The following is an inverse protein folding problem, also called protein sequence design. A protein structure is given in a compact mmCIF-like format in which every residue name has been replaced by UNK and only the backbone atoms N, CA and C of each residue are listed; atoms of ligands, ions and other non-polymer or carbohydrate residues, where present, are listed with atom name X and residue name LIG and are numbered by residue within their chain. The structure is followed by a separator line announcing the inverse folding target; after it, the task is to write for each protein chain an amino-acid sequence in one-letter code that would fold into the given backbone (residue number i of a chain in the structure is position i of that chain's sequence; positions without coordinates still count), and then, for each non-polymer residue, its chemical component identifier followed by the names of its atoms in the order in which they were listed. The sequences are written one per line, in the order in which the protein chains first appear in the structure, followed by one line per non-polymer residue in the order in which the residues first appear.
data_IF_968363719753
#
_entry.id   IF_968363719753
#
_cell.length_a   1.000
_cell.length_b   1.000
_cell.length_c   1.000
_cell.angle_alpha   90.00
_cell.angle_beta   90.00
_cell.angle_gamma   90.00
#
_symmetry.space_group_name_H-M   'P 1'
#
loop_
_entity.id
_entity.type
_entity.pdbx_description
1 polymer ?
#
# COMPACT_ATOMS: atom_id res chain seq x y z
N UNK A 1 25.76 2.69 0.24
CA UNK A 1 25.63 4.21 1.26
C UNK A 1 26.31 5.59 0.61
N UNK A 2 28.00 5.26 0.74
CA UNK A 2 29.28 6.13 1.03
C UNK A 2 28.90 7.03 -0.63
N UNK A 3 28.16 6.45 -1.95
CA UNK A 3 28.01 6.86 -3.14
C UNK A 3 26.87 7.49 -3.07
N UNK A 4 25.49 7.87 -2.22
CA UNK A 4 24.59 7.98 -1.96
C UNK A 4 23.58 6.97 -3.08
N UNK A 5 24.00 5.84 -3.09
CA UNK A 5 23.12 4.85 -3.63
C UNK A 5 22.94 5.55 -5.03
N UNK A 6 24.12 6.11 -5.45
CA UNK A 6 24.08 6.23 -7.12
C UNK A 6 25.08 5.01 -7.76
N UNK A 7 24.43 4.37 -8.82
CA UNK A 7 24.89 3.90 -9.87
C UNK A 7 24.48 2.23 -9.36
N UNK A 8 23.60 2.19 -8.38
CA UNK A 8 23.37 1.03 -7.56
C UNK A 8 22.60 -0.52 -9.58
N UNK A 9 23.38 -1.08 -9.40
CA UNK A 9 23.00 -2.25 -10.05
C UNK A 9 22.15 -3.06 -9.76
N UNK A 10 20.56 -3.08 -10.15
CA UNK A 10 19.92 -4.27 -10.24
C UNK A 10 19.81 -5.41 -9.78
N UNK A 11 19.40 -6.90 -9.09
CA UNK A 11 19.56 -8.12 -9.06
C UNK A 11 19.60 -8.64 -10.35
N UNK A 12 18.42 -7.70 -10.78
CA UNK A 12 17.82 -9.05 -11.98
C UNK A 12 17.69 -7.54 -13.06
N UNK A 13 18.42 -7.56 -14.18
CA UNK A 13 17.80 -6.52 -15.39
C UNK A 13 17.22 -6.81 -16.41
N UNK A 14 16.33 -7.96 -16.11
CA UNK A 14 14.97 -7.82 -16.93
C UNK A 14 13.53 -8.03 -15.87
N UNK A 15 12.98 -8.26 -16.52
CA UNK A 15 11.26 -8.59 -15.85
C UNK A 15 11.73 -10.27 -15.76
N UNK A 16 11.52 -10.40 -14.35
CA UNK A 16 11.39 -11.95 -13.80
C UNK A 16 10.12 -12.34 -13.31
N UNK A 17 9.21 -11.38 -13.23
CA UNK A 17 7.58 -11.54 -13.10
C UNK A 17 7.08 -13.11 -12.62
N UNK A 18 7.18 -13.39 -11.31
CA UNK A 18 7.12 -14.60 -10.78
C UNK A 18 8.23 -15.92 -11.85
N UNK A 19 9.58 -15.59 -12.31
CA UNK A 19 10.87 -16.58 -13.19
C UNK A 19 10.63 -17.00 -11.51
N UNK A 20 11.13 -18.93 -11.65
CA UNK A 20 11.42 -19.23 -10.75
C UNK A 20 13.54 -19.10 -11.14
N UNK A 21 14.18 -19.12 -12.02
CA UNK A 21 15.40 -19.24 -12.23
C UNK A 21 15.21 -18.00 -11.85
N UNK A 22 14.66 -16.46 -11.79
CA UNK A 22 15.30 -15.27 -11.71
C UNK A 22 14.99 -15.07 -10.11
N UNK A 23 14.29 -15.87 -9.25
CA UNK A 23 14.23 -15.85 -8.18
C UNK A 23 15.42 -16.91 -7.63
N UNK A 24 15.68 -18.14 -8.19
CA UNK A 24 16.70 -19.26 -7.82
C UNK A 24 18.09 -18.09 -7.90
N UNK A 25 18.67 -16.77 -8.23
CA UNK A 25 19.77 -16.44 -8.43
C UNK A 25 19.85 -15.34 -7.43
N UNK A 26 18.56 -14.86 -6.74
CA UNK A 26 19.18 -14.29 -5.18
C UNK A 26 18.48 -15.04 -4.08
N UNK A 27 18.15 -16.25 -4.39
CA UNK A 27 17.89 -17.10 -3.22
C UNK A 27 18.64 -17.33 -2.06
N UNK A 28 20.16 -16.61 -2.00
CA UNK A 28 21.01 -17.18 -1.08
C UNK A 28 20.11 -15.66 0.20
N UNK A 29 19.94 -14.43 -0.73
CA UNK A 29 19.68 -13.44 0.20
C UNK A 29 18.22 -13.81 0.67
N UNK A 30 17.60 -13.99 0.16
CA UNK A 30 16.08 -14.23 0.28
C UNK A 30 15.27 -15.87 0.76
N UNK A 31 16.57 -16.54 1.01
CA UNK A 31 16.54 -17.58 2.03
C UNK A 31 16.71 -16.90 3.48
N UNK A 32 18.00 -16.26 3.65
CA UNK A 32 18.18 -15.82 4.90
C UNK A 32 17.18 -14.69 5.29
N UNK A 33 16.58 -14.04 4.50
CA UNK A 33 15.12 -13.20 5.00
C UNK A 33 13.93 -14.12 5.57
N UNK A 34 13.91 -14.88 4.71
CA UNK A 34 12.69 -15.81 4.98
C UNK A 34 12.91 -16.91 6.18
N UNK A 35 14.11 -16.99 6.57
CA UNK A 35 15.06 -17.64 7.90
C UNK A 35 14.83 -17.38 9.18
N UNK A 36 15.05 -15.79 9.21
CA UNK A 36 15.10 -14.90 9.89
C UNK A 36 13.42 -14.19 10.28
N UNK A 37 12.93 -13.90 9.47
CA UNK A 37 11.85 -13.89 10.10
C UNK A 37 10.58 -14.80 10.49
N UNK A 38 11.19 -16.14 10.10
CA UNK A 38 10.63 -17.44 10.63
C UNK A 38 11.15 -17.51 11.90
N UNK A 39 11.99 -17.25 12.56
CA UNK A 39 13.04 -17.32 13.89
C UNK A 39 12.10 -16.44 14.11
N UNK A 40 12.08 -14.96 14.08
CA UNK A 40 11.47 -14.13 14.63
C UNK A 40 10.25 -14.21 14.88
N UNK A 41 9.02 -15.56 14.73
CA UNK A 41 7.89 -15.80 14.83
C UNK A 41 7.04 -15.81 13.67
N UNK A 42 7.70 -15.31 12.70
CA UNK A 42 6.45 -14.72 11.51
C UNK A 42 6.46 -16.31 10.58
N UNK A 43 5.04 -16.90 10.00
CA UNK A 43 5.29 -17.38 8.81
C UNK A 43 4.89 -16.85 7.75
N UNK A 44 6.23 -17.31 7.16
CA UNK A 44 6.22 -16.95 5.87
C UNK A 44 5.37 -18.03 4.79
N UNK A 45 4.88 -17.40 3.91
CA UNK A 45 4.21 -18.23 3.25
C UNK A 45 4.94 -18.29 1.66
N UNK A 46 5.03 -17.17 1.08
CA UNK A 46 5.84 -17.60 -0.20
C UNK A 46 6.76 -16.20 -0.38
N UNK A 47 7.72 -16.42 -1.37
CA UNK A 47 8.78 -15.86 -1.80
C UNK A 47 8.86 -15.85 -3.25
N UNK A 48 8.69 -14.51 -4.20
CA UNK A 48 8.77 -14.44 -5.47
C UNK A 48 9.00 -13.22 -6.43
N UNK A 49 9.77 -13.23 -7.40
CA UNK A 49 10.03 -11.85 -8.17
C UNK A 49 8.79 -11.42 -8.58
N UNK A 50 8.73 -9.74 -9.11
CA UNK A 50 7.91 -8.88 -9.01
C UNK A 50 8.61 -8.66 -10.56
N UNK A 51 7.40 -7.60 -11.11
CA UNK A 51 7.45 -7.15 -12.24
C UNK A 51 8.76 -5.86 -12.33
N UNK A 52 9.23 -5.36 -11.26
CA UNK A 52 10.41 -4.24 -11.81
C UNK A 52 11.47 -5.03 -11.40
N UNK A 53 12.84 -4.32 -11.84
CA UNK A 53 14.13 -4.96 -11.90
C UNK A 53 14.79 -4.92 -10.56
N UNK A 54 15.18 -6.33 -10.26
CA UNK A 54 14.88 -6.65 -8.46
C UNK A 54 14.44 -6.63 -7.88
N UNK A 55 12.85 -6.51 -8.15
CA UNK A 55 11.88 -6.13 -7.09
C UNK A 55 11.28 -8.16 -6.51
N UNK A 56 11.33 -7.78 -5.41
CA UNK A 56 10.36 -9.35 -4.83
C UNK A 56 9.48 -8.95 -3.43
N UNK A 57 8.77 -9.61 -3.67
CA UNK A 57 7.60 -9.95 -2.35
C UNK A 57 7.97 -10.85 -1.99
N UNK A 58 7.48 -10.79 -0.59
CA UNK A 58 7.08 -11.67 0.57
C UNK A 58 5.97 -11.82 1.36
N UNK A 59 5.09 -13.00 1.15
CA UNK A 59 3.72 -13.00 1.77
C UNK A 59 4.13 -13.76 3.25
N UNK A 60 3.22 -13.17 4.10
CA UNK A 60 3.35 -13.69 5.42
C UNK A 60 1.73 -13.92 5.89
N UNK A 61 1.53 -15.43 6.80
CA UNK A 61 0.78 -15.52 7.11
C UNK A 61 -0.34 -14.67 7.83
N UNK A 62 -1.86 -14.10 7.75
CA UNK A 62 -2.29 -13.18 8.30
C UNK A 62 -2.08 -13.36 9.87
N UNK A 63 -1.99 -12.67 10.71
CA UNK A 63 -2.60 -12.30 12.11
C UNK A 63 -3.65 -11.48 12.55
N UNK A 64 -3.49 -11.21 13.84
CA UNK A 64 -4.63 -9.76 14.05
C UNK A 64 -3.79 -8.39 13.59
N UNK A 65 -4.76 -7.65 13.54
CA UNK A 65 -4.00 -6.44 13.08
C UNK A 65 -2.99 -5.72 13.89
N UNK A 66 -2.62 -5.66 15.46
CA UNK A 66 -1.66 -4.83 15.74
C UNK A 66 -0.25 -6.13 15.54
N UNK A 67 -0.33 -7.68 15.66
CA UNK A 67 0.80 -8.34 15.77
C UNK A 67 1.08 -8.18 13.96
N UNK A 68 0.05 -8.11 13.22
CA UNK A 68 0.55 -7.92 11.78
C UNK A 68 1.47 -6.85 11.94
N UNK A 69 0.87 -5.71 12.16
CA UNK A 69 1.92 -4.21 11.94
C UNK A 69 3.01 -4.09 13.04
N UNK A 70 3.23 -5.21 13.64
CA UNK A 70 4.38 -4.98 14.84
C UNK A 70 5.34 -6.22 14.01
N UNK A 71 5.23 -7.27 13.34
CA UNK A 71 5.94 -7.83 12.83
C UNK A 71 6.62 -7.36 10.79
N UNK A 72 5.54 -6.03 10.29
CA UNK A 72 5.59 -5.60 9.23
C UNK A 72 7.12 -4.92 9.77
N UNK A 73 6.94 -4.15 10.60
CA UNK A 73 8.06 -3.30 10.88
C UNK A 73 9.41 -3.79 11.41
N UNK A 74 9.16 -5.51 11.83
CA UNK A 74 10.87 -6.28 12.34
C UNK A 74 11.01 -6.79 10.55
N UNK A 75 9.70 -7.04 9.93
CA UNK A 75 10.43 -7.35 8.35
C UNK A 75 11.21 -6.40 7.92
N UNK A 76 10.45 -4.89 7.94
CA UNK A 76 11.11 -3.96 6.87
C UNK A 76 12.80 -3.63 7.58
N UNK A 77 12.89 -3.89 8.88
CA UNK A 77 13.94 -3.37 9.61
C UNK A 77 14.68 -4.58 8.88
N UNK A 78 14.58 -5.88 9.73
CA UNK A 78 15.75 -7.08 9.44
C UNK A 78 16.02 -7.51 8.18
N UNK A 79 15.15 -6.99 6.99
CA UNK A 79 15.70 -7.28 5.89
C UNK A 79 16.52 -6.91 5.63
N UNK A 80 16.45 -4.95 5.53
CA UNK A 80 17.21 -4.04 5.39
C UNK A 80 19.14 -4.82 6.11
N UNK A 81 18.77 -5.30 7.40
CA UNK A 81 19.91 -5.70 8.04
C UNK A 81 20.42 -6.35 7.05
N UNK A 82 19.90 -7.86 6.90
CA UNK A 82 20.48 -9.08 6.43
C UNK A 82 20.95 -8.55 4.72
N UNK A 83 20.26 -7.85 4.16
CA UNK A 83 20.78 -7.25 3.11
C UNK A 83 21.93 -6.84 2.99
N UNK A 84 21.92 -5.71 4.33
CA UNK A 84 23.10 -4.79 4.46
C UNK A 84 24.66 -5.87 4.44
N UNK A 85 24.37 -6.66 5.46
CA UNK A 85 25.50 -7.51 6.13
C UNK A 85 25.78 -8.49 4.71
N UNK A 86 25.07 -8.92 3.75
CA UNK A 86 25.56 -9.51 2.62
C UNK A 86 25.91 -8.43 1.28
N UNK A 87 26.06 -7.43 1.32
CA UNK A 87 26.82 -6.09 0.51
C UNK A 87 25.26 -5.91 -0.36
N UNK A 88 23.94 -5.82 -0.24
CA UNK A 88 23.41 -5.43 -0.95
C UNK A 88 22.37 -4.00 -0.62
N UNK A 89 21.91 -3.20 -1.00
CA UNK A 89 20.92 -2.49 -0.71
C UNK A 89 19.78 -2.57 -1.31
N UNK A 90 18.88 -2.69 0.21
CA UNK A 90 17.65 -2.86 -0.22
C UNK A 90 16.64 -1.72 0.35
N UNK A 91 15.60 -1.57 -0.64
CA UNK A 91 14.25 -0.50 -0.48
C UNK A 91 12.79 -1.13 -0.06
N UNK A 92 12.48 0.08 0.29
CA UNK A 92 10.26 0.16 0.92
C UNK A 92 10.27 1.17 -0.17
N UNK A 93 10.96 2.24 -1.25
CA UNK A 93 10.65 3.21 -1.42
C UNK A 93 9.24 2.83 -2.24
N UNK A 94 8.21 3.66 -2.39
CA UNK A 94 7.06 3.37 -3.40
C UNK A 94 7.48 3.52 -4.78
N UNK A 95 8.46 4.26 -4.98
CA UNK A 95 9.19 4.17 -6.92
C UNK A 95 10.39 4.28 -6.53
N UNK A 96 10.79 3.44 -6.88
CA UNK A 96 12.79 3.44 -6.37
C UNK A 96 13.09 3.90 -7.73
N UNK A 97 12.30 3.96 -9.45
CA UNK A 97 12.61 4.21 -10.46
C UNK A 97 11.31 4.23 -11.32
N UNK A 98 11.61 4.59 -12.65
CA UNK A 98 10.35 4.97 -13.40
C UNK A 98 10.11 3.90 -13.69
N UNK A 99 9.92 2.61 -13.59
CA UNK A 99 9.15 1.15 -13.85
C UNK A 99 8.29 0.93 -12.85
N UNK A 100 7.40 0.09 -12.45
CA UNK A 100 6.87 -0.43 -11.12
C UNK A 100 7.03 -0.24 -10.01
N UNK A 101 6.10 0.47 -9.27
CA UNK A 101 6.27 0.82 -8.07
C UNK A 101 6.16 -0.42 -6.64
N UNK A 102 6.69 -0.05 -5.47
CA UNK A 102 6.57 -1.11 -4.25
C UNK A 102 4.97 -1.17 -3.79
N UNK A 103 4.06 -1.63 -3.53
CA UNK A 103 2.89 -1.51 -2.84
C UNK A 103 3.35 -2.28 -1.66
N UNK A 104 2.39 -1.80 -1.00
CA UNK A 104 2.15 -2.90 0.30
C UNK A 104 0.64 -2.90 0.47
N UNK A 105 0.00 -4.23 -0.10
CA UNK A 105 -1.32 -4.16 -0.41
C UNK A 105 -1.72 -4.82 1.05
N UNK A 106 -2.83 -4.18 1.92
CA UNK A 106 -3.29 -4.58 3.04
C UNK A 106 -4.55 -5.83 2.79
N UNK A 107 -4.75 -6.43 3.49
CA UNK A 107 -5.33 -7.55 3.25
C UNK A 107 -6.06 -7.44 4.51
N UNK A 108 -7.70 -7.54 4.21
CA UNK A 108 -8.48 -7.13 5.73
C UNK A 108 -9.66 -7.95 5.83
N UNK A 109 -9.69 -8.50 6.74
CA UNK A 109 -11.29 -8.97 7.28
C UNK A 109 -10.97 -9.26 8.76
N UNK A 110 -12.36 -8.87 8.84
CA UNK A 110 -12.95 -9.02 10.75
C UNK A 110 -13.86 -10.35 11.12
N UNK A 111 -13.66 -10.41 12.48
CA UNK A 111 -14.77 -11.07 13.05
C UNK A 111 -15.41 -10.82 13.66
N UNK A 112 -16.66 -11.72 14.30
CA UNK A 112 -17.30 -11.30 15.70
C UNK A 112 -16.26 -11.62 16.58
N UNK A 113 -16.67 -11.06 17.83
CA UNK A 113 -15.63 -11.29 19.27
C UNK A 113 -15.86 -13.02 19.57
N UNK A 114 -16.56 -13.98 19.09
CA UNK A 114 -16.87 -15.24 18.72
C UNK A 114 -16.29 -16.15 17.75
N UNK A 115 -15.66 -15.20 16.85
CA UNK A 115 -14.69 -15.42 15.77
C UNK A 115 -16.24 -16.24 14.62
N UNK A 116 -17.51 -15.11 14.57
CA UNK A 116 -17.89 -15.97 13.49
C UNK A 116 -17.98 -15.05 12.24
N UNK A 117 -17.78 -15.11 11.32
CA UNK A 117 -17.63 -14.28 9.96
C UNK A 117 -18.70 -13.43 9.78
N UNK A 118 -18.72 -12.11 10.11
CA UNK A 118 -19.53 -10.88 10.10
C UNK A 118 -19.43 -10.48 8.53
N UNK A 119 -18.07 -10.24 7.86
CA UNK A 119 -18.25 -10.02 6.18
C UNK A 119 -18.94 -10.67 5.38
N UNK A 120 -19.34 -12.00 6.32
CA UNK A 120 -20.11 -13.13 4.98
C UNK A 120 -21.03 -13.41 4.74
N UNK A 121 -21.69 -13.53 4.04
CA UNK A 121 -23.58 -13.58 3.59
C UNK A 121 -23.52 -14.26 2.66
N UNK A 122 -23.99 -16.02 3.01
CA UNK A 122 -23.96 -17.10 1.98
C UNK A 122 -25.59 -17.14 1.00
N UNK A 123 -26.20 -16.28 1.57
CA UNK A 123 -27.30 -15.93 0.83
C UNK A 123 -27.04 -14.93 -0.67
N UNK A 124 -26.09 -13.94 -0.48
CA UNK A 124 -25.36 -12.94 -1.31
C UNK A 124 -24.45 -14.13 -2.63
N UNK A 125 -25.37 -14.34 -3.28
CA UNK A 125 -24.86 -15.27 -4.57
C UNK A 125 -23.77 -14.67 -5.28
N UNK A 126 -23.90 -13.31 -5.88
CA UNK A 126 -22.89 -12.82 -5.88
C UNK A 126 -21.60 -12.40 -6.18
N UNK A 127 -21.49 -12.05 -4.41
CA UNK A 127 -20.17 -11.58 -3.50
C UNK A 127 -20.09 -12.16 -2.76
N UNK A 128 -21.01 -12.99 -2.29
CA UNK A 128 -20.68 -13.71 -0.72
C UNK A 128 -20.55 -12.66 0.69
N UNK A 129 -20.98 -11.64 0.40
CA UNK A 129 -20.54 -10.53 1.37
C UNK A 129 -22.29 -10.18 2.13
N UNK A 130 -21.68 -9.68 3.45
CA UNK A 130 -22.84 -9.55 4.27
C UNK A 130 -23.05 -7.89 4.08
N UNK A 131 -24.24 -7.76 4.91
CA UNK A 131 -24.41 -5.81 4.71
C UNK A 131 -23.35 -5.13 5.42
N UNK A 132 -23.15 -5.97 6.49
CA UNK A 132 -21.76 -4.99 7.38
C UNK A 132 -20.65 -5.01 6.14
N UNK A 133 -20.29 -6.11 5.75
CA UNK A 133 -18.80 -6.17 5.05
C UNK A 133 -19.20 -5.01 3.61
N UNK A 134 -20.60 -4.88 3.22
CA UNK A 134 -20.74 -3.73 1.88
C UNK A 134 -20.45 -2.36 2.43
N UNK A 135 -21.05 -1.98 3.70
CA UNK A 135 -21.17 -1.03 4.57
C UNK A 135 -19.57 -0.74 5.10
N UNK A 136 -18.31 -1.71 5.10
CA UNK A 136 -17.06 -1.31 5.43
C UNK A 136 -16.38 -0.99 4.36
N UNK A 137 -16.84 -1.40 3.02
CA UNK A 137 -16.24 -1.08 2.15
C UNK A 137 -16.97 0.26 2.05
N UNK A 138 -17.61 0.90 1.19
CA UNK A 138 -18.23 2.14 1.66
C UNK A 138 -17.60 2.70 2.39
N UNK A 139 -17.48 2.75 3.43
CA UNK A 139 -16.83 3.35 4.32
C UNK A 139 -15.30 3.67 3.69
N UNK A 140 -14.52 2.88 3.56
CA UNK A 140 -12.99 3.12 2.81
C UNK A 140 -12.67 3.73 1.73
N UNK A 141 -14.06 3.64 0.91
CA UNK A 141 -14.29 4.28 -0.56
C UNK A 141 -14.55 5.78 0.09
N UNK A 142 -15.28 6.41 0.61
CA UNK A 142 -16.26 7.74 1.11
C UNK A 142 -14.78 8.12 1.79
N UNK A 143 -13.96 7.84 2.24
CA UNK A 143 -12.60 8.54 3.12
C UNK A 143 -11.13 8.35 2.38
N UNK A 144 -10.87 7.49 1.41
CA UNK A 144 -9.82 7.33 0.70
C UNK A 144 -9.21 8.39 0.43
N UNK A 145 -9.95 9.24 -0.60
CA UNK A 145 -8.80 10.44 -0.12
C UNK A 145 -8.28 11.52 0.79
N UNK A 146 -9.17 11.57 1.85
CA UNK A 146 -8.58 12.38 2.61
C UNK A 146 -7.92 11.04 3.81
N UNK A 147 -7.48 9.49 3.73
CA UNK A 147 -6.80 9.09 4.39
C UNK A 147 -5.11 8.93 3.41
N UNK A 148 -5.27 9.61 2.21
CA UNK A 148 -4.21 9.70 1.59
C UNK A 148 -2.31 9.58 2.09
N UNK A 149 -2.66 10.88 2.66
CA UNK A 149 -1.38 10.76 3.47
C UNK A 149 -0.71 10.00 4.36
N UNK A 150 -1.56 8.96 4.95
CA UNK A 150 -1.67 7.78 5.36
C UNK A 150 -1.13 6.51 4.84
N UNK A 151 -1.36 6.10 3.57
CA UNK A 151 -1.36 5.21 2.80
C UNK A 151 0.25 5.81 1.61
N UNK A 152 0.27 6.91 1.52
CA UNK A 152 1.23 7.95 0.58
C UNK A 152 2.16 9.08 1.58
N UNK A 153 2.65 8.27 2.36
CA UNK A 153 3.30 9.64 3.29
C UNK A 153 4.63 10.18 2.97
N UNK A 154 5.13 10.10 1.58
CA UNK A 154 6.36 10.55 1.29
C UNK A 154 5.75 11.92 -0.23
N UNK A 155 6.55 12.08 -0.88
CA UNK A 155 6.21 13.12 -1.81
C UNK A 155 6.76 12.00 -2.89
N UNK A 156 7.96 10.80 -3.00
CA UNK A 156 7.87 9.76 -3.89
C UNK A 156 6.69 8.58 -3.89
N UNK A 157 5.94 8.66 -2.79
CA UNK A 157 4.45 7.81 -2.46
C UNK A 157 3.70 7.97 -4.11
N UNK A 158 3.22 9.56 -4.17
CA UNK A 158 2.40 10.00 -5.42
C UNK A 158 2.89 9.42 -6.68
N UNK A 159 4.51 9.57 -6.86
CA UNK A 159 4.93 8.95 -8.41
C UNK A 159 4.54 7.60 -8.61
N UNK A 160 3.89 6.71 -7.68
CA UNK A 160 3.60 5.51 -7.92
C UNK A 160 2.39 5.36 -8.70
N UNK A 161 1.45 6.33 -8.74
CA UNK A 161 -0.12 6.29 -9.03
C UNK A 161 0.10 6.50 -10.50
N UNK A 162 0.50 5.56 -11.50
CA UNK A 162 0.60 5.79 -12.77
C UNK A 162 -0.76 4.64 -13.24
N UNK A 163 -1.13 4.94 -14.38
CA UNK A 163 -2.15 4.04 -14.92
C UNK A 163 -1.25 2.92 -15.45
N UNK A 164 -1.87 1.59 -15.40
CA UNK A 164 -1.16 0.67 -16.03
C UNK A 164 -0.10 -0.12 -15.28
N UNK A 165 0.61 1.09 -13.91
CA UNK A 165 1.61 0.69 -13.31
C UNK A 165 1.06 -0.58 -12.33
N UNK A 166 -0.59 -0.87 -12.49
CA UNK A 166 -0.21 -2.10 -11.31
C UNK A 166 -0.59 -1.23 -9.80
N UNK A 167 -0.54 -0.12 -9.88
CA UNK A 167 -0.82 0.74 -8.46
C UNK A 167 -2.30 1.42 -9.23
N UNK A 168 -3.41 1.33 -8.23
CA UNK A 168 -4.81 1.84 -8.21
C UNK A 168 -4.84 3.14 -8.85
N UNK A 169 -5.72 3.99 -9.39
CA UNK A 169 -5.71 5.51 -9.32
C UNK A 169 -6.79 5.78 -9.58
N UNK A 170 -7.85 4.77 -9.49
CA UNK A 170 -9.32 4.79 -9.48
C UNK A 170 -10.27 4.60 -7.89
N UNK A 171 -10.94 5.08 -7.54
CA UNK A 171 -11.39 4.88 -6.02
C UNK A 171 -12.61 4.37 -6.60
N UNK A 172 -13.04 3.05 -7.03
CA UNK A 172 -13.51 1.95 -7.23
C UNK A 172 -13.33 0.60 -6.44
N UNK A 173 -14.26 -0.05 -6.42
CA UNK A 173 -14.58 -1.78 -5.50
C UNK A 173 -14.62 -2.27 -6.49
N UNK A 174 -13.62 -3.70 -6.46
CA UNK A 174 -14.59 -5.05 -7.71
C UNK A 174 -14.15 -5.99 -7.23
N UNK A 175 -14.73 -7.30 -7.88
CA UNK A 175 -14.64 -8.51 -7.51
C UNK A 175 -13.46 -9.13 -7.93
N UNK A 176 -12.23 -9.33 -7.56
CA UNK A 176 -11.14 -9.86 -8.27
C UNK A 176 -10.18 -8.89 -9.43
N UNK A 177 -10.77 -7.55 -9.39
CA UNK A 177 -10.00 -6.37 -9.93
C UNK A 177 -9.13 -5.88 -9.40
N UNK A 178 -7.80 -5.56 -9.99
CA UNK A 178 -6.86 -5.36 -9.90
C UNK A 178 -6.49 -3.82 -10.45
N UNK A 179 -7.65 -3.35 -11.06
CA UNK A 179 -7.26 -2.47 -11.60
C UNK A 179 -7.60 -1.07 -10.93
N UNK A 180 -8.73 -2.03 -9.44
CA UNK A 180 -9.27 -1.36 -8.31
C UNK A 180 -8.37 -0.65 -6.98
N UNK A 181 -8.71 0.59 -6.82
CA UNK A 181 -8.48 0.71 -4.98
C UNK A 181 -8.54 -0.44 -4.43
N UNK A 182 -10.07 -0.95 -4.26
CA UNK A 182 -10.23 -1.91 -3.36
C UNK A 182 -10.52 -3.32 -4.06
N UNK A 183 -10.03 -4.08 -3.95
CA UNK A 183 -10.05 -5.54 -4.61
C UNK A 183 -10.72 -6.34 -3.76
N UNK A 184 -12.15 -6.90 -3.86
CA UNK A 184 -12.68 -8.15 -3.16
C UNK A 184 -12.31 -9.40 -3.64
N UNK A 185 -11.54 -10.13 -2.69
CA UNK A 185 -10.99 -11.70 -2.94
C UNK A 185 -11.44 -13.06 -1.93
N UNK A 186 -11.41 -13.98 -2.66
CA UNK A 186 -11.75 -15.20 -1.32
C UNK A 186 -13.26 -15.19 -1.32
N UNK A 187 -13.54 -16.51 -0.82
CA UNK A 187 -15.09 -16.60 -0.25
C UNK A 187 -14.78 -17.43 0.42
N UNK A 188 -16.35 -17.23 1.59
CA UNK A 188 -16.66 -18.13 2.57
C UNK A 188 -15.65 -17.30 3.92
N UNK A 189 -15.28 -18.30 4.71
CA UNK A 189 -13.95 -18.02 5.82
C UNK A 189 -12.71 -17.13 4.87
N UNK A 190 -12.48 -17.03 3.62
CA UNK A 190 -11.15 -16.60 3.08
C UNK A 190 -12.06 -14.81 2.30
N UNK A 191 -13.13 -14.95 2.72
CA UNK A 191 -13.35 -13.48 2.08
C UNK A 191 -12.61 -12.26 2.83
N UNK A 192 -11.74 -11.53 2.13
CA UNK A 192 -11.39 -10.32 2.63
C UNK A 192 -11.14 -9.14 1.60
N UNK A 193 -11.00 -8.30 2.38
CA UNK A 193 -10.33 -6.59 1.02
C UNK A 193 -9.48 -6.94 1.14
N UNK A 194 -8.96 -6.37 0.08
CA UNK A 194 -7.42 -5.74 -0.31
C UNK A 194 -7.39 -4.18 -0.51
N UNK A 195 -6.87 -3.78 0.55
CA UNK A 195 -6.40 -2.04 0.02
C UNK A 195 -5.30 -1.82 -0.53
N UNK A 196 -5.29 -1.66 -1.97
CA UNK A 196 -4.16 -1.70 -3.11
C UNK A 196 -3.53 0.15 -2.91
N UNK A 197 -3.82 1.07 -2.17
CA UNK A 197 -3.55 2.24 -2.01
C UNK A 197 -2.17 2.29 -1.15
N UNK A 198 -1.92 1.79 -0.39
CA UNK A 198 -0.20 2.08 0.49
C UNK A 198 0.51 1.18 -0.15
N UNK A 199 1.77 2.25 -0.54
CA UNK A 199 2.66 1.95 -0.79
C UNK A 199 3.71 1.19 -0.15
N UNK A 200 4.95 0.77 -0.43
CA UNK A 200 5.93 0.31 0.31
C UNK A 200 6.21 0.96 1.76
N UNK A 201 6.38 2.06 1.62
CA UNK A 201 7.08 2.95 2.29
C UNK A 201 5.85 3.53 3.19
N UNK A 202 4.68 3.04 3.23
CA UNK A 202 3.76 3.08 4.58
C UNK A 202 4.37 3.23 5.68
N UNK A 203 3.83 3.52 6.97
CA UNK A 203 3.69 2.99 8.42
C UNK A 203 2.82 2.08 8.94
N UNK A 204 2.82 1.02 9.15
CA UNK A 204 1.38 -0.22 8.53
C UNK A 204 0.13 0.38 9.86
N UNK A 205 0.61 0.75 11.34
CA UNK A 205 -0.04 1.52 11.77
C UNK A 205 -1.23 2.56 11.83
N UNK A 206 -0.28 3.16 11.12
CA UNK A 206 -1.21 4.57 10.80
C UNK A 206 -2.35 3.93 9.36
N UNK A 207 -1.91 3.21 8.00
CA UNK A 207 -2.73 2.96 7.28
C UNK A 207 -3.60 1.91 7.88
N UNK A 208 -3.48 0.92 8.65
CA UNK A 208 -4.36 -0.50 9.17
C UNK A 208 -5.35 0.56 10.07
N UNK A 209 -4.80 1.52 11.21
CA UNK A 209 -5.80 2.29 11.52
C UNK A 209 -6.61 3.04 10.75
N UNK A 210 -6.18 3.58 9.77
CA UNK A 210 -7.23 4.57 8.68
C UNK A 210 -8.37 3.74 8.06
N UNK A 211 -7.64 2.16 8.05
CA UNK A 211 -8.47 1.33 7.02
C UNK A 211 -9.94 0.96 7.56
N UNK A 212 -9.47 0.50 9.01
CA UNK A 212 -10.27 0.08 10.30
C UNK A 212 -11.41 1.14 10.54
N UNK A 213 -10.90 2.46 10.64
CA UNK A 213 -11.54 3.89 11.03
C UNK A 213 -12.77 4.07 10.25
N UNK A 214 -12.34 4.13 8.77
CA UNK A 214 -12.72 4.72 7.91
C UNK A 214 -14.20 3.48 7.64
N UNK A 215 -13.86 2.20 7.65
CA UNK A 215 -15.05 0.93 7.81
C UNK A 215 -15.71 1.19 8.59
N UNK A 216 -15.55 1.23 9.85
CA UNK A 216 -16.03 1.52 11.26
C UNK A 216 -16.76 2.80 10.78
N UNK A 217 -17.05 3.69 10.18
CA UNK A 217 -17.64 4.95 9.55
C UNK A 217 -18.70 4.31 8.65
N UNK A 218 -18.29 4.00 7.75
CA UNK A 218 -19.28 3.18 6.89
C UNK A 218 -20.51 2.24 7.47
N UNK A 219 -20.05 1.37 8.62
CA UNK A 219 -21.16 0.56 9.06
C UNK A 219 -21.98 1.62 10.53
N UNK A 220 -21.34 2.32 10.86
CA UNK A 220 -21.93 3.15 11.89
C UNK A 220 -22.82 4.30 11.29
N UNK A 221 -22.48 4.80 10.22
CA UNK A 221 -23.84 5.57 8.87
C UNK A 221 -24.15 4.58 8.07
N UNK A 222 -24.17 3.68 8.31
CA UNK A 222 -24.86 2.34 7.28
C UNK A 222 -24.91 3.21 5.63
N UNK A 223 -23.36 3.26 5.37
CA UNK A 223 -23.07 3.70 4.36
C UNK A 223 -23.60 3.15 2.39
N UNK A 224 -24.60 3.26 1.83
CA UNK A 224 -24.56 2.31 0.66
C UNK A 224 -23.60 1.89 -0.39
N UNK A 225 -22.76 0.53 -0.21
CA UNK A 225 -22.25 0.59 -1.49
C UNK A 225 -22.57 0.76 -2.69
N UNK A 226 -21.96 1.28 -3.96
CA UNK A 226 -21.90 1.29 -4.88
C UNK A 226 -21.71 -0.13 -5.77
N UNK A 227 -22.35 -0.30 -6.90
CA UNK A 227 -22.32 -1.61 -7.47
C UNK A 227 -20.75 -1.90 -7.71
N UNK A 228 -19.86 -2.97 -7.54
CA UNK A 228 -18.89 -3.54 -8.34
C UNK A 228 -18.52 -2.98 -9.86
N UNK A 229 -16.94 -2.33 -9.74
CA UNK A 229 -16.81 -1.67 -11.33
C UNK A 229 -16.28 -3.51 -11.76
N UNK A 230 -16.63 -3.39 -13.12
CA UNK A 230 -16.32 -4.04 -14.05
C UNK A 230 -15.10 -3.64 -14.84
N UNK A 231 -14.39 -4.59 -15.72
CA UNK A 231 -13.31 -3.58 -16.86
C UNK A 231 -12.19 -3.18 -15.69
N UNK A 232 -11.50 -2.38 -16.89
CA UNK A 232 -10.56 -1.41 -16.65
C UNK A 232 -10.45 -0.47 -15.80
N UNK A 233 -10.47 -0.38 -14.83
CA UNK A 233 -10.61 0.90 -13.93
C UNK A 233 -9.57 2.03 -14.07
N UNK A 234 -8.37 1.63 -14.94
CA UNK A 234 -7.93 3.18 -15.12
C UNK A 234 -8.60 4.38 -16.10
N UNK A 235 -9.38 3.66 -16.89
CA UNK A 235 -10.12 4.20 -17.93
C UNK A 235 -11.39 4.95 -17.50
N UNK A 236 -12.10 4.77 -16.04
CA UNK A 236 -12.71 5.27 -15.81
C UNK A 236 -12.95 6.56 -15.73
N UNK A 237 -14.32 7.04 -15.56
CA UNK A 237 -14.38 8.58 -15.05
C UNK A 237 -14.39 8.91 -13.29
N UNK A 238 -14.41 7.61 -12.41
CA UNK A 238 -14.14 7.60 -11.45
C UNK A 238 -13.41 8.88 -10.33
N UNK A 239 -13.12 8.71 -9.43
CA UNK A 239 -12.82 10.02 -8.42
C UNK A 239 -11.25 8.99 -8.24
N UNK A 240 -9.73 10.16 -8.42
CA UNK A 240 -8.60 9.43 -8.43
C UNK A 240 -8.48 9.57 -6.71
N UNK A 241 -7.37 8.86 -6.75
CA UNK A 241 -6.31 8.83 -5.51
C UNK A 241 -5.35 10.26 -5.86
N UNK A 242 -5.03 10.93 -4.93
CA UNK A 242 -4.48 12.14 -4.94
C UNK A 242 -3.49 12.15 -5.62
N UNK A 243 -3.02 12.87 -7.15
CA UNK A 243 -1.87 13.13 -7.47
C UNK A 243 -0.46 13.63 -7.13
N UNK A 244 -1.10 14.28 -6.12
CA UNK A 244 0.64 14.76 -5.19
C UNK A 244 0.68 14.76 -3.74
N UNK A 245 1.51 15.13 -2.36
CA UNK A 245 1.42 15.35 -1.08
C UNK A 245 0.38 17.03 -1.26
N UNK A 246 0.70 17.24 -1.97
CA UNK A 246 0.48 18.61 -1.47
C UNK A 246 -1.66 18.85 -1.63
N UNK A 247 -2.46 18.03 -2.80
CA UNK A 247 -3.67 18.03 -2.89
C UNK A 247 -3.88 16.43 -1.98
N UNK A 248 -3.07 15.19 -1.51
CA UNK A 248 -3.50 15.04 -0.08
C UNK A 248 -2.94 15.45 1.40
N UNK A 249 -2.38 16.72 1.22
CA UNK A 249 -2.72 17.58 2.25
C UNK A 249 -3.60 18.51 2.53
N UNK A 250 -3.87 18.96 1.79
CA UNK A 250 -5.45 19.90 1.57
C UNK A 250 -6.38 19.50 1.90
N UNK A 251 -6.71 17.97 1.13
CA UNK A 251 -7.60 16.96 1.60
C UNK A 251 -7.86 16.62 3.16
N UNK A 252 -6.67 16.03 4.09
CA UNK A 252 -6.34 15.88 4.96
C UNK A 252 -6.49 16.78 6.39
N UNK A 253 -6.33 18.20 5.59
CA UNK A 253 -6.42 19.43 6.55
C UNK A 253 -7.83 19.74 6.79
N UNK A 254 -8.79 20.06 5.13
CA UNK A 254 -9.77 20.45 5.59
C UNK A 254 -11.06 18.97 5.82
N UNK A 255 -10.36 17.96 6.47
CA UNK A 255 -11.45 17.07 6.76
C UNK A 255 -11.87 16.72 8.12
N UNK A 256 -13.28 17.36 8.24
CA UNK A 256 -13.72 17.36 9.66
C UNK A 256 -13.82 15.95 10.14
N UNK A 257 -14.08 14.77 9.44
CA UNK A 257 -14.00 13.74 9.42
C UNK A 257 -12.50 13.25 10.64
N UNK A 258 -11.56 13.56 9.72
CA UNK A 258 -10.10 12.81 10.18
C UNK A 258 -9.85 14.02 11.47
N UNK A 259 -10.35 14.96 11.82
CA UNK A 259 -9.97 15.85 12.73
C UNK A 259 -10.64 15.44 14.13
N UNK A 260 -12.06 14.49 13.57
CA UNK A 260 -13.19 14.05 14.55
C UNK A 260 -12.56 12.60 15.33
N UNK A 261 -12.16 11.61 14.19
CA UNK A 261 -11.50 10.79 14.19
C UNK A 261 -10.09 10.58 14.92
N UNK A 262 -9.15 11.01 15.05
CA UNK A 262 -8.06 11.49 14.97
C UNK A 262 -7.13 12.02 16.20
N UNK A 263 -8.42 13.25 16.13
CA UNK A 263 -8.08 14.25 16.77
C UNK A 263 -7.24 15.45 16.17
N UNK A 264 -8.15 16.62 16.95
CA UNK A 264 -6.96 17.64 15.97
C UNK A 264 -5.60 17.69 16.24
N UNK A 265 -5.25 17.25 17.19
CA UNK A 265 -3.27 17.30 17.39
C UNK A 265 -2.95 16.47 16.38
N UNK A 266 -3.53 15.03 16.07
CA UNK A 266 -3.20 14.07 14.65
C UNK A 266 -2.80 14.63 13.77
N UNK A 267 -4.52 15.42 13.42
CA UNK A 267 -4.43 15.87 12.31
C UNK A 267 -2.89 16.82 11.80
N UNK A 268 -3.40 17.94 13.08
CA UNK A 268 -2.04 19.06 12.56
C UNK A 268 -0.49 18.71 12.01
N UNK A 269 -0.40 17.35 13.44
CA UNK A 269 0.63 16.68 13.12
C UNK A 269 1.05 16.31 11.79
N UNK A 270 0.39 15.69 11.42
CA UNK A 270 0.84 15.40 9.74
C UNK A 270 0.60 15.98 8.61
N UNK A 271 -0.40 16.85 8.91
CA UNK A 271 -0.75 18.26 8.12
C UNK A 271 1.32 18.89 8.23
N UNK A 272 1.18 19.01 8.95
CA UNK A 272 2.80 19.60 9.68
C UNK A 272 4.16 18.69 8.61
N UNK A 273 4.27 17.83 9.59
CA UNK A 273 5.04 16.66 8.43
C UNK A 273 5.04 16.74 6.97
N UNK A 274 3.69 17.29 6.18
CA UNK A 274 3.60 17.09 5.28
C UNK A 274 3.94 18.35 4.13
N UNK A 275 3.84 19.23 4.93
CA UNK A 275 4.29 20.79 4.54
C UNK A 275 5.94 20.94 4.66
N UNK A 276 6.36 20.30 5.75
CA UNK A 276 7.62 19.88 5.96
C UNK A 276 8.22 19.77 5.05
N UNK A 277 7.80 18.47 4.23
CA UNK A 277 8.09 17.41 3.31
C UNK A 277 8.16 18.29 2.20
N UNK A 278 7.13 18.97 1.80
CA UNK A 278 7.08 19.63 0.33
C UNK A 278 7.81 20.82 0.47
N UNK A 279 8.20 21.59 1.28
CA UNK A 279 8.85 22.55 1.31
C UNK A 279 10.46 22.27 1.31
N UNK A 280 10.79 21.28 2.24
CA UNK A 280 11.98 20.82 1.46
C UNK A 280 12.32 20.18 0.39
N UNK A 281 11.22 19.51 -0.59
CA UNK A 281 11.66 19.05 -2.05
C UNK A 281 11.59 19.86 -2.49
N UNK A 282 10.30 20.78 -2.65
CA UNK A 282 10.51 22.35 -3.41
C UNK A 282 12.02 23.37 -3.05
N UNK A 283 12.69 23.20 -2.97
CA UNK A 283 14.53 23.58 -2.38
C UNK A 283 15.14 22.56 -3.17
N UNK A 284 14.95 21.32 -3.40
CA UNK A 284 15.88 20.51 -4.18
C UNK A 284 15.83 20.49 -5.88
N UNK A 285 16.69 20.86 -6.58
CA UNK A 285 16.99 21.29 -7.91
C UNK A 285 17.20 19.43 -8.23
N UNK A 286 16.76 19.00 -8.91
CA UNK A 286 16.51 17.24 -8.99
C UNK A 286 17.45 17.51 -10.61
N UNK A 287 18.06 16.01 -10.76
CA UNK A 287 18.63 15.38 -12.14
C UNK A 287 17.77 15.95 -13.47
N UNK A 288 16.14 15.97 -13.05
CA UNK A 288 15.46 15.96 -14.04
C UNK A 288 15.52 17.46 -14.54
N UNK A 289 15.61 18.43 -13.61
CA UNK A 289 15.38 20.14 -13.75
C UNK A 289 16.93 20.23 -14.66
N UNK A 290 17.95 19.83 -13.95
CA UNK A 290 19.35 19.97 -14.47
C UNK A 290 19.67 19.53 -16.25
N UNK A 291 19.07 18.10 -16.55
CA UNK A 291 19.32 17.33 -17.61
C UNK A 291 18.16 18.66 -18.34
N UNK A 292 16.70 19.01 -18.30
CA UNK A 292 15.49 19.13 -18.89
C UNK A 292 16.43 21.04 -19.33
N UNK A 293 17.02 21.34 -18.34
CA UNK A 293 16.95 23.37 -18.33
C UNK A 293 18.47 23.75 -18.86
N UNK A 294 19.47 22.62 -18.09
CA UNK A 294 20.98 23.36 -18.49
C UNK A 294 21.25 23.40 -19.73
N UNK A 295 22.05 24.95 -20.40
CA UNK A 295 22.41 25.26 -21.16
C UNK A 295 21.00 25.51 -22.19
N UNK A 296 19.62 25.55 -22.06
CA UNK A 296 18.38 25.57 -23.00
C UNK A 296 18.04 26.70 -22.53
N UNK A 297 17.95 27.93 -21.48
CA UNK A 297 17.98 28.66 -20.95
C UNK A 297 19.30 29.36 -20.25
#
# INVERSE_FOLDING_TARGET
WNKGYKNLIPVNQYNVDYSILGGSRIEPLLRDIRLGMSAAGMTVESVKGECNFGQHEIAFKYSDALSNCDNHVIYKNGAKEIASQQGYALTFMAKPNEKEGNSSHIHLSFRGLKGELVMTDEADKEHGMSEIGRQFIAGQIAHLRELSLLFAPNINSYKRYVPGSFAPTAIRWGRDNRTCALRLVGHGAGLRLENRVPGGDVNPYLAVAGIIAAGLDGVKKKLKLEPAFTGNAYESDSSRVPASMSEALELWENSAWIKETFGAQVQAHYANMARVEIAAYGKAVTDWELFRNFERF
#
